data_IF_929263530370
#
_entry.id   IF_929263530370
#
_cell.length_a   1.000
_cell.length_b   1.000
_cell.length_c   1.000
_cell.angle_alpha   90.00
_cell.angle_beta   90.00
_cell.angle_gamma   90.00
#
_symmetry.space_group_name_H-M   'P 1'
#
loop_
_entity.id
_entity.type
_entity.pdbx_description
1 polymer ?
#
# COMPACT_ATOMS: atom_id res chain seq x y z
N UNK A 1 1.28 25.59 2.06
CA UNK A 1 2.24 24.69 2.58
C UNK A 1 3.49 24.54 1.68
N UNK A 2 4.69 23.76 2.06
CA UNK A 2 5.48 23.42 1.12
C UNK A 2 5.14 22.05 0.78
N UNK A 3 5.47 21.33 -0.58
CA UNK A 3 5.79 20.60 -0.96
C UNK A 3 6.64 19.18 -0.45
N UNK A 4 6.06 18.26 0.08
CA UNK A 4 6.89 17.32 0.61
C UNK A 4 7.90 16.38 -0.56
N UNK A 5 8.62 16.07 -0.38
CA UNK A 5 9.94 15.92 -1.73
C UNK A 5 10.24 14.43 -1.78
N UNK A 6 9.93 13.71 -0.69
CA UNK A 6 10.34 12.46 0.40
C UNK A 6 9.28 11.55 0.56
N UNK A 7 8.08 12.23 -0.36
CA UNK A 7 7.12 11.05 -0.81
C UNK A 7 6.05 11.68 -2.30
N UNK A 8 5.73 10.45 -2.47
CA UNK A 8 5.14 9.99 -3.80
C UNK A 8 3.31 9.34 -3.61
N UNK A 9 2.56 10.06 -3.89
CA UNK A 9 1.43 9.58 -3.33
C UNK A 9 0.19 9.57 -4.62
N UNK A 10 -0.63 8.31 -4.34
CA UNK A 10 -1.53 7.78 -5.63
C UNK A 10 -2.72 7.06 -5.05
N UNK A 11 -3.38 7.78 -6.22
CA UNK A 11 -4.84 7.65 -5.67
C UNK A 11 -5.47 6.77 -7.01
N UNK A 12 -6.05 5.36 -6.79
CA UNK A 12 -7.48 5.32 -7.96
C UNK A 12 -8.32 4.50 -7.59
N UNK A 13 -9.04 3.83 -8.46
CA UNK A 13 -9.61 3.14 -8.63
C UNK A 13 -9.94 1.42 -8.94
N UNK A 14 -9.97 0.18 -8.87
CA UNK A 14 -9.80 -1.28 -9.08
C UNK A 14 -11.33 -1.96 -9.17
N UNK A 15 -10.98 -2.42 -10.70
CA UNK A 15 -11.65 -3.12 -11.50
C UNK A 15 -11.41 -4.85 -11.61
N UNK A 16 -11.81 -5.40 -11.26
CA UNK A 16 -11.93 -6.50 -11.58
C UNK A 16 -13.14 -7.55 -12.37
N UNK A 17 -12.93 -9.45 -13.28
CA UNK A 17 -13.44 -9.79 -13.76
C UNK A 17 -12.88 -10.94 -13.19
N UNK A 18 -14.11 -12.17 -12.43
CA UNK A 18 -13.44 -13.37 -12.44
C UNK A 18 -13.72 -14.18 -13.74
N UNK A 19 -12.61 -14.82 -13.90
CA UNK A 19 -12.96 -15.49 -15.07
C UNK A 19 -12.28 -17.20 -15.01
N UNK A 20 -12.65 -18.12 -16.04
CA UNK A 20 -12.62 -19.27 -15.55
C UNK A 20 -11.85 -20.06 -17.32
N UNK A 21 -10.69 -19.68 -17.39
CA UNK A 21 -10.08 -19.63 -18.06
C UNK A 21 -9.23 -20.85 -18.25
N UNK A 22 -8.72 -21.52 -19.53
CA UNK A 22 -7.84 -22.44 -19.98
C UNK A 22 -6.38 -21.55 -20.19
N UNK A 23 -5.41 -22.71 -20.83
CA UNK A 23 -3.73 -22.44 -20.62
C UNK A 23 -3.84 -21.66 -21.77
N UNK A 24 -4.45 -21.58 -23.06
CA UNK A 24 -4.70 -20.51 -24.19
C UNK A 24 -5.76 -19.26 -23.71
N UNK A 25 -5.98 -18.79 -22.84
CA UNK A 25 -7.01 -17.82 -22.07
C UNK A 25 -8.11 -17.84 -22.96
N UNK A 26 -8.64 -18.80 -23.07
CA UNK A 26 -10.01 -19.45 -23.22
C UNK A 26 -10.93 -19.31 -22.38
N UNK A 27 -11.75 -17.81 -22.39
CA UNK A 27 -12.84 -18.06 -21.08
C UNK A 27 -14.06 -19.01 -21.02
N UNK A 28 -14.16 -20.13 -20.24
CA UNK A 28 -15.40 -20.79 -20.42
C UNK A 28 -16.67 -20.16 -19.46
N UNK A 29 -16.53 -19.37 -18.96
CA UNK A 29 -17.26 -18.28 -17.97
C UNK A 29 -16.42 -17.06 -16.91
N UNK A 30 -17.24 -15.70 -16.63
CA UNK A 30 -17.20 -14.81 -16.33
C UNK A 30 -18.42 -14.63 -15.57
N UNK A 31 -17.92 -14.25 -13.79
CA UNK A 31 -18.87 -13.56 -12.91
C UNK A 31 -18.82 -12.27 -12.76
N UNK A 32 -18.94 -11.10 -12.77
CA UNK A 32 -18.86 -9.74 -12.58
C UNK A 32 -18.03 -9.59 -11.10
N UNK A 33 -17.34 -9.00 -10.67
CA UNK A 33 -16.83 -8.23 -9.96
C UNK A 33 -18.06 -8.21 -9.07
N UNK A 34 -17.86 -8.41 -7.45
CA UNK A 34 -19.00 -7.52 -6.83
C UNK A 34 -18.88 -6.06 -6.74
N UNK A 35 -20.01 -5.74 -6.69
CA UNK A 35 -20.44 -4.05 -6.90
C UNK A 35 -19.77 -3.46 -5.52
N UNK A 36 -19.19 -4.53 -4.74
CA UNK A 36 -17.83 -3.71 -3.63
C UNK A 36 -16.99 -4.09 -3.95
N UNK A 37 -15.63 -3.34 -3.83
CA UNK A 37 -14.16 -3.77 -4.30
C UNK A 37 -13.53 -3.89 -2.51
N UNK A 38 -13.17 -5.26 -2.52
CA UNK A 38 -12.64 -5.66 -1.23
C UNK A 38 -11.44 -5.94 -1.38
N UNK A 39 -10.07 -5.78 -0.65
CA UNK A 39 -8.65 -7.02 -0.59
C UNK A 39 -7.37 -5.55 -0.77
N UNK A 40 -6.31 -5.52 -1.15
CA UNK A 40 -5.42 -4.74 -0.97
C UNK A 40 -4.47 -4.42 -2.55
N UNK A 41 -4.01 -3.36 -2.31
CA UNK A 41 -3.13 -2.89 -3.41
C UNK A 41 -1.85 -2.84 -2.79
N UNK A 42 -0.88 -3.33 -3.13
CA UNK A 42 0.68 -3.83 -2.33
C UNK A 42 1.45 -3.02 -3.39
N UNK A 43 2.66 -2.19 -2.97
CA UNK A 43 3.31 -1.24 -3.74
C UNK A 43 4.62 -1.31 -3.34
N UNK A 44 5.89 -2.02 -4.32
CA UNK A 44 7.13 -2.37 -3.63
C UNK A 44 7.95 -1.94 -5.14
N UNK A 45 9.32 -1.69 -4.78
CA UNK A 45 10.17 -1.51 -5.51
C UNK A 45 10.62 -3.07 -6.39
N UNK A 46 10.75 -3.94 -5.83
CA UNK A 46 10.91 -5.05 -6.42
C UNK A 46 9.55 -5.55 -7.42
N UNK A 47 10.49 -5.32 -8.85
CA UNK A 47 9.56 -6.36 -9.88
C UNK A 47 8.73 -7.78 -9.89
N UNK A 48 9.64 -8.45 -8.94
CA UNK A 48 9.03 -9.79 -8.62
C UNK A 48 9.06 -9.90 -6.83
N UNK A 49 7.99 -9.55 -6.26
CA UNK A 49 7.61 -9.75 -4.82
C UNK A 49 7.29 -11.46 -4.80
N UNK A 50 7.94 -11.83 -3.71
CA UNK A 50 7.88 -13.60 -2.93
C UNK A 50 6.63 -13.35 -2.14
N UNK A 51 5.49 -13.24 -2.99
CA UNK A 51 4.03 -14.07 -1.35
C UNK A 51 4.26 -15.01 -0.98
N UNK A 52 5.15 -16.47 -1.26
CA UNK A 52 4.71 -17.35 -0.35
C UNK A 52 5.38 -17.31 1.10
N UNK A 53 5.73 -16.53 1.34
CA UNK A 53 5.86 -16.20 3.16
C UNK A 53 5.69 -14.31 3.16
N UNK A 54 5.14 -13.97 3.90
CA UNK A 54 4.96 -12.37 4.38
C UNK A 54 4.58 -12.01 5.62
N UNK A 55 5.03 -11.35 6.20
CA UNK A 55 5.42 -10.90 7.56
C UNK A 55 5.54 -9.08 7.41
N UNK A 56 4.81 -8.62 8.59
CA UNK A 56 5.28 -6.92 8.88
C UNK A 56 6.38 -6.52 8.86
N UNK A 57 6.80 -5.66 8.19
CA UNK A 57 7.71 -5.06 8.11
C UNK A 57 8.92 -4.98 8.85
N UNK A 58 10.21 -5.55 9.11
CA UNK A 58 10.88 -5.45 10.40
C UNK A 58 11.57 -4.10 10.31
N UNK A 59 12.39 -3.47 11.40
CA UNK A 59 13.42 -2.48 11.31
C UNK A 59 14.20 -2.13 10.46
N UNK A 60 14.63 -3.33 10.18
CA UNK A 60 15.55 -3.75 9.08
C UNK A 60 15.64 -3.22 7.49
N UNK A 61 14.49 -3.55 7.16
CA UNK A 61 13.56 -3.25 6.44
C UNK A 61 13.31 -2.19 5.96
N UNK A 62 12.54 -1.30 7.06
CA UNK A 62 12.19 -0.26 6.93
C UNK A 62 13.42 0.82 6.66
N UNK A 63 14.72 0.43 7.29
CA UNK A 63 15.89 1.36 7.61
C UNK A 63 16.89 1.00 6.38
N UNK A 64 16.45 -0.11 5.43
CA UNK A 64 17.18 -0.16 4.13
C UNK A 64 16.48 0.57 3.23
N UNK A 65 14.47 0.77 3.40
CA UNK A 65 14.22 1.35 2.52
C UNK A 65 14.04 3.22 2.22
N UNK A 66 14.45 3.76 4.05
CA UNK A 66 15.39 4.94 3.92
C UNK A 66 16.27 5.53 3.34
N UNK A 67 17.50 4.26 3.97
CA UNK A 67 18.52 4.86 3.67
C UNK A 67 18.53 4.87 1.62
N UNK A 68 17.94 3.60 1.18
CA UNK A 68 18.20 3.68 -0.60
C UNK A 68 16.93 5.19 -0.81
N UNK A 69 16.22 5.80 -0.19
CA UNK A 69 15.34 7.35 -0.65
C UNK A 69 15.80 8.38 -0.11
N UNK A 70 17.18 8.41 0.56
CA UNK A 70 18.29 9.45 1.33
C UNK A 70 17.06 10.06 2.56
N UNK A 71 16.58 8.96 3.17
CA UNK A 71 16.05 9.44 4.27
C UNK A 71 17.05 8.91 5.48
N UNK A 72 16.52 9.42 6.71
CA UNK A 72 17.08 8.99 8.30
C UNK A 72 16.07 9.34 9.33
N UNK A 73 16.43 8.11 9.68
CA UNK A 73 14.77 8.00 10.63
C UNK A 73 14.40 9.60 11.67
N UNK A 74 15.68 10.20 11.76
CA UNK A 74 15.49 10.98 12.97
C UNK A 74 14.86 12.30 11.94
N UNK A 75 14.32 12.35 10.81
CA UNK A 75 13.25 13.36 9.72
C UNK A 75 11.85 13.45 10.14
N UNK A 76 11.34 13.97 10.33
CA UNK A 76 9.97 14.16 10.87
C UNK A 76 8.94 13.62 9.78
N UNK A 77 9.54 13.54 8.43
CA UNK A 77 9.16 12.88 7.06
C UNK A 77 9.61 11.48 7.01
N UNK A 78 10.48 10.47 7.65
CA UNK A 78 11.08 9.40 7.32
C UNK A 78 9.93 8.80 7.31
N UNK A 79 10.19 7.11 6.52
CA UNK A 79 9.49 6.20 6.73
C UNK A 79 8.91 5.90 7.84
N UNK A 80 9.70 5.84 9.05
CA UNK A 80 9.70 5.58 10.39
C UNK A 80 8.74 6.42 11.39
N UNK A 81 8.79 7.71 11.04
CA UNK A 81 7.67 8.31 11.71
C UNK A 81 6.37 8.97 11.11
N UNK A 82 6.91 8.59 9.72
CA UNK A 82 5.28 8.38 8.99
C UNK A 82 4.55 7.10 8.95
N UNK A 83 4.92 5.90 9.44
CA UNK A 83 4.82 4.79 9.50
C UNK A 83 4.59 4.38 11.16
N UNK A 84 4.27 5.09 12.32
CA UNK A 84 4.57 5.49 13.52
C UNK A 84 3.51 4.71 14.68
N UNK A 85 2.51 3.72 13.99
CA UNK A 85 1.08 3.96 14.35
C UNK A 85 0.96 1.99 14.36
N UNK A 86 0.77 1.34 15.15
CA UNK A 86 0.22 -0.19 14.28
C UNK A 86 -1.10 -0.62 14.72
N UNK A 87 -1.85 0.49 14.77
CA UNK A 87 -3.55 0.09 14.65
C UNK A 87 -3.39 0.11 12.90
N UNK A 88 -4.21 -0.36 12.35
CA UNK A 88 -5.14 -1.07 11.07
C UNK A 88 -5.55 -1.94 10.74
N UNK A 89 -6.51 -2.53 10.29
CA UNK A 89 -7.39 -3.59 10.11
C UNK A 89 -6.61 -4.78 9.91
N UNK A 90 -6.50 -5.74 9.82
CA UNK A 90 -6.58 -7.16 10.19
C UNK A 90 -6.55 -7.78 8.72
N UNK A 91 -5.56 -7.87 7.77
CA UNK A 91 -5.32 -8.38 6.46
C UNK A 91 -4.91 -9.31 5.97
N UNK A 92 -5.68 -10.22 5.11
CA UNK A 92 -4.79 -11.23 4.95
C UNK A 92 -3.67 -10.91 3.50
N UNK A 93 -2.83 -11.50 3.53
CA UNK A 93 -2.02 -11.80 1.99
C UNK A 93 -1.72 -12.94 1.58
N UNK A 94 -2.22 -13.09 0.53
CA UNK A 94 -1.78 -14.68 0.20
C UNK A 94 -2.68 -15.69 0.90
N UNK A 95 -1.91 -16.03 2.43
CA UNK A 95 -2.41 -16.93 3.07
C UNK A 95 -1.99 -16.15 4.74
N UNK A 96 -1.40 -15.10 5.01
CA UNK A 96 -1.29 -15.10 6.06
C UNK A 96 -1.77 -13.56 6.50
N UNK A 97 -2.41 -13.91 8.20
CA UNK A 97 -3.54 -12.31 8.68
C UNK A 97 -1.79 -11.60 8.89
N UNK A 98 -1.98 -10.44 8.68
CA UNK A 98 -1.11 -9.31 8.98
C UNK A 98 -1.94 -8.18 10.08
N UNK A 99 -1.42 -8.37 10.88
CA UNK A 99 -1.46 -7.57 12.10
C UNK A 99 -1.20 -6.45 12.85
N UNK A 100 -1.25 -5.24 13.32
CA UNK A 100 -0.23 -4.69 14.06
C UNK A 100 1.17 -4.24 13.62
N UNK A 101 1.15 -4.39 12.22
CA UNK A 101 1.99 -4.03 11.40
C UNK A 101 2.31 -1.95 11.52
N UNK A 102 3.07 -1.80 11.24
CA UNK A 102 4.16 -0.51 11.08
C UNK A 102 3.12 0.11 10.20
N UNK A 103 1.75 1.31 10.61
CA UNK A 103 0.69 1.62 10.24
C UNK A 103 0.32 3.16 9.86
N UNK A 104 0.10 3.69 8.91
CA UNK A 104 -0.22 5.82 9.15
C UNK A 104 -1.83 4.84 8.05
N UNK A 105 -2.84 6.21 8.58
CA UNK A 105 -3.77 6.79 8.09
C UNK A 105 -4.12 7.91 6.91
N UNK A 106 -4.42 7.87 5.90
CA UNK A 106 -4.52 9.00 4.82
C UNK A 106 -5.54 9.94 5.31
N UNK A 107 -5.49 10.98 4.39
CA UNK A 107 -6.11 12.27 4.58
C UNK A 107 -7.31 11.79 3.99
N UNK A 108 -9.23 12.51 4.58
CA UNK A 108 -9.84 12.26 3.89
C UNK A 108 -10.37 13.99 3.75
N UNK A 109 -10.85 14.46 2.73
CA UNK A 109 -11.34 16.01 2.75
C UNK A 109 -10.45 16.81 3.31
N UNK A 110 -9.07 16.52 3.15
CA UNK A 110 -8.05 17.74 3.76
C UNK A 110 -8.26 17.51 5.47
N UNK A 111 -8.59 16.36 6.01
CA UNK A 111 -9.14 16.41 7.69
C UNK A 111 -8.18 15.31 7.99
N UNK A 112 -7.11 15.15 8.88
CA UNK A 112 -6.45 14.35 9.34
C UNK A 112 -7.42 13.33 10.43
N UNK A 113 -7.30 11.98 9.69
CA UNK A 113 -7.66 11.36 10.70
C UNK A 113 -7.15 10.43 11.76
N UNK A 114 -7.56 10.09 12.78
CA UNK A 114 -7.14 9.09 14.00
C UNK A 114 -6.78 8.11 13.59
N UNK A 115 -5.09 7.68 13.57
CA UNK A 115 -4.40 6.47 13.40
C UNK A 115 -5.06 5.11 13.81
N UNK A 116 -6.33 4.72 13.61
CA UNK A 116 -7.09 3.38 14.22
C UNK A 116 -7.57 2.61 13.28
N UNK A 117 -7.87 1.19 13.53
CA UNK A 117 -8.61 0.27 12.26
C UNK A 117 -9.84 0.58 11.54
N UNK A 118 -10.29 1.63 12.24
CA UNK A 118 -11.57 2.37 11.74
C UNK A 118 -11.47 3.17 10.50
N UNK A 119 -10.02 3.67 10.69
CA UNK A 119 -9.99 4.79 9.56
C UNK A 119 -10.05 4.50 8.13
N UNK A 120 -10.49 5.04 7.17
CA UNK A 120 -9.90 5.09 6.07
C UNK A 120 -8.52 5.46 5.31
N UNK A 121 -8.34 4.66 4.25
CA UNK A 121 -7.32 4.45 3.90
C UNK A 121 -6.06 4.70 4.29
N UNK A 122 -5.98 3.23 4.67
CA UNK A 122 -4.82 3.08 5.90
C UNK A 122 -3.71 2.05 4.92
N UNK A 123 -2.48 2.64 4.98
CA UNK A 123 -1.26 1.78 4.89
C UNK A 123 -0.35 1.47 5.96
N UNK A 124 -0.14 0.05 5.65
CA UNK A 124 1.01 -0.50 6.36
C UNK A 124 1.66 -1.00 5.79
N UNK A 125 3.09 -1.43 7.07
CA UNK A 125 4.42 -1.67 5.96
C UNK A 125 4.49 -3.46 5.68
N UNK A 126 4.44 -3.92 4.90
CA UNK A 126 4.62 -5.40 5.02
C UNK A 126 6.27 -5.59 4.30
N UNK A 127 7.17 -7.28 3.97
CA UNK A 127 8.22 -7.46 3.66
C UNK A 127 7.85 -9.08 2.75
N UNK A 128 8.61 -8.94 2.29
CA UNK A 128 8.23 -10.46 1.67
C UNK A 128 9.26 -11.27 1.61
N UNK A 129 9.12 -12.62 1.45
CA UNK A 129 10.34 -13.83 1.71
C UNK A 129 11.69 -12.98 1.19
N UNK A 130 11.75 -12.64 0.44
CA UNK A 130 13.28 -12.38 0.29
C UNK A 130 13.33 -10.64 0.88
N UNK A 131 12.78 -9.79 1.98
CA UNK A 131 13.02 -8.51 2.67
C UNK A 131 12.81 -7.76 1.72
N UNK A 132 12.12 -7.64 0.69
CA UNK A 132 11.66 -6.56 0.18
C UNK A 132 10.27 -5.73 0.82
N UNK A 133 10.59 -4.24 0.91
CA UNK A 133 9.83 -3.51 1.40
C UNK A 133 8.44 -3.52 0.71
N UNK A 134 7.16 -4.24 1.18
CA UNK A 134 5.72 -3.59 0.54
C UNK A 134 5.15 -2.55 1.26
N UNK A 135 4.44 -1.10 0.84
CA UNK A 135 3.16 -0.09 1.29
C UNK A 135 2.02 -0.99 0.80
N UNK A 136 1.21 -1.24 1.54
CA UNK A 136 0.04 -2.04 1.73
C UNK A 136 -1.16 -1.23 1.83
N UNK A 137 -2.11 -0.41 1.05
CA UNK A 137 -2.91 0.15 0.57
C UNK A 137 -4.34 -0.79 1.02
N UNK A 138 -5.12 -0.69 2.18
CA UNK A 138 -6.30 -1.57 1.89
C UNK A 138 -7.53 -0.60 1.75
N UNK A 139 -7.99 -1.78 0.44
CA UNK A 139 -9.43 -1.33 -0.64
C UNK A 139 -10.25 -0.52 0.63
N UNK A 140 -11.12 0.64 -0.24
CA UNK A 140 -12.29 1.58 0.68
C UNK A 140 -13.40 1.58 -0.92
N UNK A 141 -14.00 0.17 -1.04
CA UNK A 141 -15.18 0.70 -1.31
C UNK A 141 -15.70 1.99 -2.06
N UNK A 142 -15.15 2.77 -2.81
CA UNK A 142 -15.68 4.23 -3.41
C UNK A 142 -16.09 5.31 -2.74
N UNK A 143 -14.66 5.72 -1.72
CA UNK A 143 -14.60 6.15 -0.45
C UNK A 143 -14.11 7.51 -0.80
N UNK A 144 -14.84 8.57 -0.25
CA UNK A 144 -14.16 9.68 -0.17
C UNK A 144 -12.55 9.78 -0.13
N UNK A 145 -12.14 10.44 -1.25
CA UNK A 145 -10.44 10.17 -0.58
C UNK A 145 -10.07 11.85 -0.15
N UNK A 146 -8.82 12.24 -0.34
CA UNK A 146 -8.20 13.57 0.33
C UNK A 146 -8.89 14.91 -0.56
N UNK A 147 -9.53 14.88 -1.84
CA UNK A 147 -9.75 15.84 -2.41
C UNK A 147 -11.24 16.00 -2.20
N UNK A 148 -12.24 14.87 -1.65
CA UNK A 148 -13.26 14.77 -2.17
C UNK A 148 -14.04 13.95 -3.33
N UNK A 149 -13.45 13.45 -3.71
CA UNK A 149 -13.57 12.70 -5.04
C UNK A 149 -13.13 11.26 -4.49
N UNK A 150 -13.83 10.30 -4.96
CA UNK A 150 -14.02 9.18 -4.66
C UNK A 150 -13.13 8.83 -5.13
N UNK A 151 -12.31 7.43 -4.78
CA UNK A 151 -11.29 6.23 -4.67
C UNK A 151 -11.45 5.03 -3.97
N UNK A 152 -10.77 3.85 -4.74
CA UNK A 152 -10.39 2.46 -3.73
C UNK A 152 -9.74 2.12 -3.11
N UNK A 153 -8.60 3.19 -3.93
CA UNK A 153 -7.49 3.40 -2.77
C UNK A 153 -6.74 4.86 -2.99
N UNK A 154 -5.93 5.19 -1.74
CA UNK A 154 -5.20 5.82 -1.25
C UNK A 154 -3.72 5.65 -0.89
N UNK A 155 -2.47 6.00 -1.56
CA UNK A 155 -0.95 4.86 -1.11
C UNK A 155 -0.10 6.13 -1.25
N UNK A 156 0.81 6.34 -0.08
CA UNK A 156 2.19 6.74 -0.27
C UNK A 156 3.38 5.83 -0.33
N UNK A 157 4.41 6.51 -0.91
CA UNK A 157 5.47 5.42 -0.97
C UNK A 157 6.51 6.38 -1.26
N UNK A 158 7.61 5.71 -0.39
CA UNK A 158 8.70 6.97 -0.03
C UNK A 158 9.33 7.28 -1.62
N UNK A 159 10.30 8.75 -1.98
CA UNK A 159 10.88 8.81 -2.79
C UNK A 159 12.26 9.60 -2.25
N UNK A 160 13.37 9.89 -3.52
CA UNK A 160 14.24 10.86 -2.98
C UNK A 160 13.86 12.08 -3.74
N UNK A 161 14.62 13.21 -2.81
CA UNK A 161 14.59 14.65 -3.36
C UNK A 161 15.58 15.16 -3.89
N UNK A 162 16.91 14.01 -3.53
CA UNK A 162 18.02 14.38 -4.54
C UNK A 162 18.72 13.08 -5.39
N UNK A 163 17.44 11.99 -5.87
CA UNK A 163 17.58 11.72 -7.02
C UNK A 163 17.79 11.91 -8.39
N UNK A 164 18.05 11.95 -9.49
CA UNK A 164 17.66 12.55 -10.90
C UNK A 164 17.09 11.94 -11.48
N UNK A 165 16.83 10.38 -10.87
CA UNK A 165 16.03 9.28 -11.90
C UNK A 165 15.14 9.30 -10.86
N UNK A 166 13.92 8.99 -11.44
CA UNK A 166 12.79 8.75 -10.70
C UNK A 166 12.73 6.93 -9.62
N UNK A 167 11.89 6.61 -8.93
CA UNK A 167 12.24 5.39 -8.34
C UNK A 167 11.06 4.68 -8.98
N UNK A 168 11.70 3.57 -9.67
CA UNK A 168 10.12 2.69 -10.02
C UNK A 168 9.62 2.11 -8.97
N UNK A 169 7.94 1.93 -8.60
CA UNK A 169 7.53 1.25 -7.85
C UNK A 169 6.68 -0.01 -9.15
N UNK A 170 6.27 -1.12 -8.44
CA UNK A 170 5.63 -2.28 -9.32
C UNK A 170 4.80 -2.13 -8.30
N UNK A 171 3.18 -2.66 -8.98
CA UNK A 171 2.00 -2.16 -8.45
C UNK A 171 1.50 -3.89 -8.39
N UNK A 172 0.64 -4.46 -7.04
CA UNK A 172 0.30 -5.72 -7.23
C UNK A 172 -1.13 -5.58 -6.15
N UNK A 173 -2.09 -6.28 -6.95
CA UNK A 173 -3.59 -5.98 -6.48
C UNK A 173 -3.90 -7.49 -6.47
N UNK A 174 -4.35 -7.61 -4.48
CA UNK A 174 -4.88 -8.60 -4.44
C UNK A 174 -6.54 -8.37 -4.32
N UNK A 175 -7.65 -8.71 -4.65
CA UNK A 175 -8.86 -8.94 -4.56
C UNK A 175 -9.68 -10.11 -3.83
N UNK A 176 -10.60 -9.63 -2.62
CA UNK A 176 -11.13 -10.55 -2.02
C UNK A 176 -12.96 -10.73 -2.34
#
# INVERSE_FOLDING_TARGET
>A
MQQDQHWKAYVGNVSGTFTLDDADDYTIYSWPSDSTVSGEVIVGRSGSMDFSAVSCADAASIAAEETFNNMTAGQPDSISNTFNSTAHTATTVSATVLSSCNATSLYVNDVSQGQSALADFQVFLMEDNANNLGYVAILNDNTAGYNTANYDFQIIVAESDVKTVATTYYFYVELG
#
